data_IF_660044357796
#
_entry.id   IF_660044357796
#
_cell.length_a   1.000
_cell.length_b   1.000
_cell.length_c   1.000
_cell.angle_alpha   90.00
_cell.angle_beta   90.00
_cell.angle_gamma   90.00
#
_symmetry.space_group_name_H-M   'P 1'
#
loop_
_entity.id
_entity.type
_entity.pdbx_description
1 polymer ?
#
# COMPACT_ATOMS: atom_id res chain seq x y z
N UNK A 1 18.50 5.37 1.03
CA UNK A 1 17.75 4.37 0.84
C UNK A 1 17.81 3.26 1.52
N UNK A 2 19.00 2.91 1.98
CA UNK A 2 19.51 1.05 2.88
C UNK A 2 18.93 1.48 4.22
N UNK A 3 18.71 2.58 4.89
CA UNK A 3 18.41 2.12 6.43
C UNK A 3 17.24 1.62 6.51
N UNK A 4 16.05 2.53 5.44
CA UNK A 4 15.09 1.95 5.91
C UNK A 4 13.95 0.16 5.62
N UNK A 5 14.84 -0.40 4.64
CA UNK A 5 14.67 -1.63 4.54
C UNK A 5 15.52 -2.74 5.72
N UNK A 6 16.35 -2.21 6.27
CA UNK A 6 16.70 -2.97 7.21
C UNK A 6 16.33 -2.90 8.47
N UNK A 7 15.00 -1.85 8.61
CA UNK A 7 14.28 -1.69 10.33
C UNK A 7 12.72 -2.95 9.74
N UNK A 8 12.53 -2.41 8.01
CA UNK A 8 11.07 -3.65 8.05
C UNK A 8 11.96 -5.36 8.18
N UNK A 9 13.66 -5.60 8.04
CA UNK A 9 13.70 -6.93 8.10
C UNK A 9 13.99 -7.51 9.61
N UNK A 10 14.52 -6.32 10.45
CA UNK A 10 14.46 -6.03 12.31
C UNK A 10 13.25 -6.88 12.59
N UNK A 11 13.44 -7.42 13.18
CA UNK A 11 12.67 -8.16 14.05
C UNK A 11 11.68 -7.29 14.80
N UNK A 12 10.24 -7.09 13.95
CA UNK A 12 9.36 -6.65 15.04
C UNK A 12 8.86 -7.14 16.02
N UNK A 13 8.99 -8.00 16.73
CA UNK A 13 9.01 -8.64 17.98
C UNK A 13 9.73 -8.35 18.72
N UNK A 14 11.09 -8.35 18.72
CA UNK A 14 11.95 -7.50 19.46
C UNK A 14 12.05 -5.75 19.89
N UNK A 15 11.33 -5.41 19.17
CA UNK A 15 11.35 -3.86 19.39
C UNK A 15 9.88 -3.80 20.38
N UNK A 16 8.89 -4.57 19.76
CA UNK A 16 7.59 -4.48 20.56
C UNK A 16 7.61 -4.97 22.13
N UNK A 17 8.49 -5.49 22.73
CA UNK A 17 8.93 -5.96 23.81
C UNK A 17 9.06 -5.37 25.06
N UNK A 18 9.64 -4.27 24.50
CA UNK A 18 10.26 -3.38 25.85
C UNK A 18 9.40 -1.51 26.45
N UNK A 19 8.51 -1.65 25.60
CA UNK A 19 8.00 -0.13 25.78
C UNK A 19 6.46 0.02 26.06
N UNK A 20 5.77 0.69 27.04
CA UNK A 20 4.82 1.23 27.30
C UNK A 20 4.19 2.14 26.43
N UNK A 21 4.92 2.78 25.19
CA UNK A 21 4.22 3.64 24.28
C UNK A 21 3.95 2.78 22.71
N UNK A 22 4.37 1.18 22.87
CA UNK A 22 3.96 0.49 21.40
C UNK A 22 3.22 0.82 20.50
N UNK A 23 1.87 1.25 20.89
CA UNK A 23 0.95 1.81 20.42
C UNK A 23 1.02 2.58 19.51
N UNK A 24 1.11 3.64 19.96
CA UNK A 24 2.06 5.46 19.71
C UNK A 24 2.61 5.18 18.59
N UNK A 25 4.17 4.39 18.54
CA UNK A 25 4.96 3.76 17.69
C UNK A 25 4.57 3.66 16.52
N UNK A 26 3.79 2.20 16.77
CA UNK A 26 3.39 1.54 15.71
C UNK A 26 2.15 2.55 15.15
N UNK A 27 1.51 3.85 14.96
CA UNK A 27 0.49 4.36 14.41
C UNK A 27 1.34 5.32 13.91
N UNK A 28 2.00 6.13 14.28
CA UNK A 28 3.36 7.11 13.71
C UNK A 28 4.04 6.49 12.09
N UNK A 29 4.33 4.99 12.77
CA UNK A 29 5.09 4.24 11.73
C UNK A 29 4.45 3.99 10.44
N UNK A 30 2.82 3.70 10.69
CA UNK A 30 2.09 3.49 9.80
C UNK A 30 1.27 4.75 9.03
N UNK A 31 1.12 6.13 9.62
CA UNK A 31 1.27 7.58 9.23
C UNK A 31 2.37 7.18 7.99
N UNK A 32 3.82 7.43 8.53
CA UNK A 32 4.81 8.05 7.76
C UNK A 32 5.20 6.75 6.40
N UNK A 33 4.59 5.39 6.56
CA UNK A 33 5.01 4.52 5.62
C UNK A 33 3.55 4.82 4.40
N UNK A 34 2.30 5.55 5.04
CA UNK A 34 1.16 5.76 3.82
C UNK A 34 1.62 7.20 3.24
N UNK A 35 2.16 7.78 3.98
CA UNK A 35 2.63 9.06 3.43
C UNK A 35 3.60 8.79 2.36
N UNK A 36 4.67 7.90 2.61
CA UNK A 36 5.77 7.74 1.43
C UNK A 36 5.35 6.93 0.33
N UNK A 37 4.29 6.15 0.62
CA UNK A 37 3.35 5.33 -1.04
C UNK A 37 2.52 6.19 -1.28
N UNK A 38 2.12 7.29 -0.89
CA UNK A 38 1.30 8.01 -1.71
C UNK A 38 2.28 9.38 -2.45
N UNK A 39 3.21 9.54 -1.92
CA UNK A 39 4.45 10.19 -2.63
C UNK A 39 4.46 9.16 -3.92
N UNK A 40 5.23 8.15 -3.70
CA UNK A 40 5.55 7.23 -4.52
C UNK A 40 4.79 7.07 -5.64
N UNK A 41 3.48 6.77 -5.49
CA UNK A 41 2.33 6.48 -6.48
C UNK A 41 2.01 7.71 -7.26
N UNK A 42 2.06 8.90 -6.58
CA UNK A 42 2.32 10.34 -7.27
C UNK A 42 3.33 10.02 -8.28
N UNK A 43 4.67 10.25 -7.67
CA UNK A 43 6.22 9.79 -9.07
C UNK A 43 5.46 9.00 -9.95
N UNK A 44 4.99 7.76 -9.70
CA UNK A 44 4.97 6.86 -10.94
C UNK A 44 3.65 7.27 -12.05
N UNK A 45 2.76 8.00 -11.26
CA UNK A 45 1.71 8.65 -12.24
C UNK A 45 2.27 10.09 -13.08
N UNK A 46 3.34 10.16 -12.38
CA UNK A 46 4.12 11.88 -13.24
C UNK A 46 5.09 11.00 -14.18
N UNK A 47 5.47 10.00 -13.86
CA UNK A 47 6.20 9.25 -15.23
C UNK A 47 5.57 8.64 -15.97
N UNK A 48 4.22 8.17 -16.01
CA UNK A 48 3.51 7.64 -16.90
C UNK A 48 3.24 8.91 -17.55
N UNK A 49 3.36 9.67 -17.06
CA UNK A 49 2.26 11.22 -18.13
C UNK A 49 3.37 11.81 -19.01
N UNK A 50 4.52 11.67 -18.15
CA UNK A 50 5.77 12.09 -19.11
C UNK A 50 6.19 11.12 -20.17
N UNK A 51 6.13 9.67 -20.15
CA UNK A 51 6.12 8.84 -21.06
C UNK A 51 5.09 9.10 -22.11
N UNK A 52 3.84 8.90 -21.67
CA UNK A 52 2.34 9.26 -22.71
C UNK A 52 2.61 10.62 -23.33
N UNK A 53 3.00 11.73 -22.69
CA UNK A 53 3.38 13.07 -23.63
C UNK A 53 5.02 12.44 -24.71
N UNK A 54 5.94 11.80 -24.09
CA UNK A 54 7.05 11.30 -24.89
C UNK A 54 6.42 10.99 -26.09
N UNK A 55 5.35 9.48 -25.53
CA UNK A 55 4.49 9.17 -27.06
C UNK A 55 4.07 9.89 -27.87
N UNK A 56 3.44 10.84 -27.99
CA UNK A 56 1.93 11.97 -28.39
C UNK A 56 3.40 12.64 -29.78
N UNK A 57 4.70 13.09 -28.86
CA UNK A 57 5.79 13.50 -29.69
C UNK A 57 6.06 13.12 -30.64
N UNK A 58 6.75 11.26 -30.05
CA UNK A 58 7.13 10.69 -31.54
C UNK A 58 6.41 10.32 -32.22
N UNK A 59 5.05 10.23 -32.41
CA UNK A 59 3.86 10.10 -32.87
C UNK A 59 3.68 11.67 -34.10
N UNK A 60 4.11 12.36 -33.39
CA UNK A 60 3.72 13.69 -34.39
C UNK A 60 4.96 14.12 -35.07
N UNK A 61 6.33 13.69 -34.35
CA UNK A 61 7.21 13.35 -35.13
C UNK A 61 7.63 12.45 -36.24
N UNK A 62 6.87 11.34 -36.29
CA UNK A 62 6.57 10.18 -37.68
C UNK A 62 5.74 10.60 -38.28
N UNK A 63 4.48 11.28 -38.30
CA UNK A 63 3.61 12.20 -38.87
C UNK A 63 4.27 12.80 -40.11
N UNK A 64 5.11 14.13 -39.43
CA UNK A 64 6.07 14.91 -40.15
C UNK A 64 7.17 14.17 -40.92
N UNK A 65 8.02 12.88 -40.83
CA UNK A 65 8.71 12.31 -41.87
C UNK A 65 8.19 11.85 -42.98
N UNK A 66 6.81 11.28 -42.41
CA UNK A 66 5.95 10.43 -43.40
C UNK A 66 5.46 11.24 -44.46
N UNK A 67 5.12 12.36 -44.29
CA UNK A 67 4.86 13.69 -45.47
C UNK A 67 6.05 13.90 -46.19
N UNK A 68 6.96 14.60 -45.05
CA UNK A 68 8.48 14.96 -46.12
C UNK A 68 8.93 13.80 -47.01
N UNK A 69 8.98 12.19 -46.32
CA UNK A 69 9.43 11.31 -47.41
C UNK A 69 8.27 11.07 -48.46
N UNK A 70 6.59 11.01 -48.31
CA UNK A 70 6.03 11.23 -49.52
C UNK A 70 6.69 12.60 -50.53
N UNK A 71 6.96 14.25 -49.95
CA UNK A 71 7.36 14.78 -51.11
C UNK A 71 8.51 14.60 -51.51
N UNK A 72 9.55 13.87 -50.90
CA UNK A 72 10.98 13.65 -51.27
C UNK A 72 10.52 12.76 -52.67
N UNK A 73 10.10 11.64 -52.13
CA UNK A 73 10.08 10.74 -53.34
C UNK A 73 8.76 11.60 -54.47
N UNK A 74 7.82 12.59 -54.60
CA UNK A 74 7.15 13.28 -55.28
C UNK A 74 8.33 14.13 -56.21
N UNK A 75 9.57 14.39 -55.61
CA UNK A 75 10.52 15.82 -55.85
C UNK A 75 11.54 14.92 -57.19
N UNK A 76 11.55 13.63 -55.99
CA UNK A 76 12.64 12.71 -57.25
C UNK A 76 12.15 12.33 -58.39
N UNK A 77 10.79 11.85 -58.93
CA UNK A 77 9.62 11.50 -60.37
C UNK A 77 9.70 12.46 -60.75
N UNK A 78 9.70 13.68 -60.58
CA UNK A 78 9.61 15.32 -61.13
C UNK A 78 10.74 15.58 -61.57
N UNK A 79 12.24 15.03 -61.33
CA UNK A 79 13.33 15.50 -61.59
C UNK A 79 13.96 16.67 -60.67
N UNK A 80 13.26 16.72 -60.01
CA UNK A 80 13.23 18.50 -58.84
C UNK A 80 14.83 17.85 -57.78
N UNK A 81 15.78 17.67 -58.24
CA UNK A 81 16.76 17.16 -57.22
C UNK A 81 16.97 18.47 -55.97
N UNK A 82 17.07 19.49 -56.20
CA UNK A 82 17.68 20.46 -55.63
C UNK A 82 16.03 20.41 -54.48
N UNK A 83 14.69 20.44 -54.49
CA UNK A 83 14.14 20.28 -53.59
C UNK A 83 14.03 18.73 -52.88
N UNK A 84 14.37 17.66 -53.90
CA UNK A 84 14.33 16.88 -52.62
C UNK A 84 15.93 16.60 -51.57
N UNK A 85 16.85 17.24 -51.84
CA UNK A 85 17.94 17.64 -51.38
C UNK A 85 17.70 18.77 -50.39
N UNK A 86 16.92 19.61 -50.35
CA UNK A 86 16.35 20.53 -49.11
C UNK A 86 15.30 19.94 -48.53
N UNK A 87 14.35 18.82 -48.96
CA UNK A 87 13.69 17.91 -48.11
C UNK A 87 14.01 17.18 -47.38
N UNK A 88 15.29 16.47 -47.47
CA UNK A 88 16.28 15.21 -46.84
C UNK A 88 16.91 16.24 -45.68
N UNK A 89 17.16 17.51 -46.04
CA UNK A 89 18.03 18.45 -45.07
C UNK A 89 17.12 18.45 -43.93
N UNK A 90 15.65 18.65 -43.89
CA UNK A 90 14.46 18.60 -43.34
C UNK A 90 14.85 17.85 -42.20
N UNK A 91 14.28 16.46 -42.80
CA UNK A 91 13.68 15.28 -42.24
C UNK A 91 14.91 14.59 -41.16
N UNK A 92 15.90 14.98 -41.48
CA UNK A 92 17.17 14.33 -40.90
C UNK A 92 17.16 14.76 -39.39
N UNK A 93 17.12 15.53 -38.50
CA UNK A 93 16.86 16.26 -37.76
C UNK A 93 15.36 15.64 -37.01
N UNK A 94 14.17 15.32 -37.68
CA UNK A 94 13.35 15.22 -37.06
C UNK A 94 13.26 13.61 -36.76
N UNK A 95 13.47 13.15 -38.14
CA UNK A 95 13.57 11.43 -37.90
C UNK A 95 14.94 11.29 -36.55
N UNK A 96 15.90 12.10 -36.40
CA UNK A 96 17.01 11.72 -34.62
C UNK A 96 16.20 11.95 -34.26
N UNK A 97 15.18 13.35 -33.51
CA UNK A 97 14.65 13.35 -32.87
C UNK A 97 13.60 12.17 -32.09
N UNK A 98 12.96 11.99 -33.63
CA UNK A 98 12.25 10.79 -33.15
C UNK A 98 12.63 9.39 -32.33
N UNK A 99 13.97 9.21 -33.38
CA UNK A 99 15.06 7.99 -32.87
C UNK A 99 15.23 8.30 -31.34
N UNK A 100 15.48 9.30 -30.74
CA UNK A 100 15.71 9.15 -29.31
C UNK A 100 14.31 9.72 -28.64
N UNK A 101 13.53 10.08 -28.79
CA UNK A 101 12.11 9.69 -28.38
C UNK A 101 11.96 8.47 -28.08
N UNK A 102 11.80 7.76 -29.15
CA UNK A 102 11.65 6.09 -28.59
C UNK A 102 12.41 5.26 -27.86
N UNK A 103 13.84 5.23 -28.16
CA UNK A 103 14.57 4.92 -26.69
C UNK A 103 14.49 5.62 -25.31
N UNK A 104 14.22 7.39 -25.39
CA UNK A 104 13.48 7.80 -24.18
C UNK A 104 11.89 7.05 -23.41
N UNK A 105 11.03 6.48 -24.34
CA UNK A 105 10.10 6.01 -24.00
C UNK A 105 10.17 4.26 -23.07
N UNK A 106 10.95 3.65 -24.02
CA UNK A 106 11.38 2.36 -24.05
C UNK A 106 12.00 2.65 -22.33
N UNK A 107 13.25 3.29 -22.07
CA UNK A 107 13.56 3.56 -20.75
C UNK A 107 12.86 3.85 -19.57
N UNK A 108 11.98 5.14 -19.74
CA UNK A 108 10.41 5.10 -19.09
C UNK A 108 9.72 3.79 -18.52
N UNK A 109 9.89 3.17 -19.99
CA UNK A 109 8.71 2.21 -19.83
C UNK A 109 9.23 0.81 -18.90
N UNK A 110 10.60 0.83 -19.00
CA UNK A 110 11.36 -0.04 -18.11
C UNK A 110 11.49 0.36 -16.61
N UNK A 111 11.44 1.67 -16.08
CA UNK A 111 11.57 2.25 -15.17
C UNK A 111 10.74 2.46 -14.36
N UNK A 112 9.04 2.53 -14.74
CA UNK A 112 7.58 2.54 -14.58
C UNK A 112 7.58 0.81 -13.86
N UNK A 113 7.88 0.23 -14.46
CA UNK A 113 8.14 -1.27 -14.32
C UNK A 113 8.30 -1.28 -13.43
N UNK A 114 9.83 -1.62 -13.11
CA UNK A 114 10.41 -1.40 -11.90
C UNK A 114 10.02 -0.86 -10.85
N UNK A 115 9.72 0.42 -10.93
CA UNK A 115 9.11 1.15 -10.25
C UNK A 115 7.96 0.78 -9.47
N UNK A 116 6.90 0.57 -10.03
CA UNK A 116 5.48 0.09 -10.07
C UNK A 116 5.82 -1.39 -8.90
N UNK A 117 6.41 -2.28 -9.34
CA UNK A 117 6.64 -3.52 -8.74
C UNK A 117 6.95 -2.87 -7.26
N UNK A 118 8.00 -2.28 -7.45
CA UNK A 118 8.46 -1.73 -5.93
C UNK A 118 7.44 -1.22 -4.81
N UNK A 119 6.18 -0.70 -5.74
CA UNK A 119 5.31 0.30 -5.00
C UNK A 119 4.29 -0.55 -4.63
N UNK A 120 4.06 -1.52 -5.56
CA UNK A 120 2.76 -2.85 -5.04
C UNK A 120 3.79 -3.70 -3.91
N UNK A 121 4.83 -3.53 -4.07
CA UNK A 121 5.56 -4.46 -2.50
C UNK A 121 5.53 -4.31 -1.30
N UNK A 122 5.41 -2.79 -1.66
CA UNK A 122 5.12 -2.14 -0.43
C UNK A 122 4.29 -1.94 0.44
N UNK A 123 2.92 -1.80 -0.53
CA UNK A 123 1.99 -1.90 -0.47
C UNK A 123 0.92 -2.82 0.39
N UNK A 124 1.72 -4.45 0.23
CA UNK A 124 1.21 -5.40 0.85
C UNK A 124 1.85 -5.31 1.75
N UNK A 125 3.43 -4.95 1.95
CA UNK A 125 3.76 -5.21 3.76
C UNK A 125 3.01 -3.42 4.46
N UNK A 126 2.78 -2.73 3.68
CA UNK A 126 1.51 -1.94 4.81
C UNK A 126 0.68 -2.26 5.16
N UNK A 127 -0.30 -3.20 3.94
CA UNK A 127 -1.67 -4.18 4.28
C UNK A 127 -0.89 -4.99 5.34
N UNK A 128 -0.28 -6.07 5.28
CA UNK A 128 0.00 -6.93 6.22
C UNK A 128 0.38 -6.12 7.80
N UNK A 129 1.39 -4.99 7.88
CA UNK A 129 1.31 -4.13 9.39
C UNK A 129 0.06 -3.94 9.57
N UNK A 130 -0.64 -3.10 8.82
CA UNK A 130 -2.16 -2.92 9.34
C UNK A 130 -2.53 -4.15 10.35
N UNK A 131 -3.16 -5.06 9.22
CA UNK A 131 -3.50 -6.40 10.09
C UNK A 131 -3.14 -6.61 11.19
N UNK A 132 -1.78 -6.90 11.25
CA UNK A 132 -1.47 -6.89 12.51
C UNK A 132 -1.57 -6.10 13.75
N UNK A 133 -1.10 -4.46 13.41
CA UNK A 133 -1.87 -3.63 14.07
C UNK A 133 -3.75 -3.83 14.70
N UNK A 134 -3.93 -4.38 14.04
CA UNK A 134 -5.56 -4.31 14.36
C UNK A 134 -5.18 -5.54 15.13
N UNK A 135 -4.76 -6.70 15.34
CA UNK A 135 -4.48 -8.07 15.82
C UNK A 135 -4.08 -7.48 17.05
N UNK A 136 -2.98 -6.63 17.46
CA UNK A 136 -2.76 -6.15 18.31
C UNK A 136 -3.21 -5.11 19.48
N UNK A 137 -4.30 -4.26 18.74
CA UNK A 137 -5.13 -3.42 19.53
C UNK A 137 -6.57 -4.61 20.01
N UNK A 138 -6.50 -5.36 19.26
CA UNK A 138 -7.41 -6.28 20.00
C UNK A 138 -7.10 -6.78 21.33
N UNK A 139 -5.87 -7.73 21.16
CA UNK A 139 -5.45 -8.15 21.91
C UNK A 139 -5.07 -7.32 23.20
N UNK A 140 -4.06 -5.94 22.89
CA UNK A 140 -4.40 -5.02 24.27
C UNK A 140 -5.88 -4.66 24.81
N UNK A 141 -6.83 -4.82 24.44
CA UNK A 141 -8.06 -4.12 24.71
C UNK A 141 -8.68 -5.57 25.45
N UNK A 142 -8.55 -6.61 25.01
CA UNK A 142 -8.42 -7.74 25.95
C UNK A 142 -7.85 -8.06 27.22
N UNK A 143 -6.65 -8.03 27.17
CA UNK A 143 -6.03 -7.79 28.61
C UNK A 143 -6.49 -6.28 29.44
N UNK A 144 -6.93 -5.76 28.82
CA UNK A 144 -7.35 -4.59 29.94
C UNK A 144 -8.26 -4.56 30.54
N UNK A 145 -9.49 -5.53 29.88
CA UNK A 145 -10.85 -5.97 29.94
C UNK A 145 -10.56 -7.31 31.02
N UNK A 146 -9.72 -8.21 30.85
CA UNK A 146 -9.42 -8.93 32.03
C UNK A 146 -8.44 -8.24 33.34
N UNK A 147 -7.87 -7.54 33.09
CA UNK A 147 -7.72 -6.83 34.32
C UNK A 147 -8.12 -5.37 35.16
N UNK A 148 -9.17 -5.04 34.50
CA UNK A 148 -10.84 -4.84 34.63
C UNK A 148 -11.60 -5.92 35.26
N UNK A 149 -11.52 -7.00 34.99
CA UNK A 149 -12.67 -7.80 35.50
C UNK A 149 -12.41 -8.40 37.19
N UNK A 150 -10.28 -8.55 36.61
CA UNK A 150 -10.28 -8.83 37.95
C UNK A 150 -10.03 -8.18 39.31
N UNK A 151 -9.63 -7.02 38.71
CA UNK A 151 -10.15 -5.98 39.68
C UNK A 151 -11.24 -5.47 40.73
N UNK A 152 -12.34 -5.93 39.91
CA UNK A 152 -13.63 -5.15 39.95
C UNK A 152 -14.14 -6.20 40.30
N UNK A 153 -14.29 -7.52 40.35
CA UNK A 153 -14.95 -8.50 40.96
C UNK A 153 -14.00 -8.81 42.09
N UNK A 154 -14.59 -8.16 43.37
CA UNK A 154 -14.52 -8.46 44.92
C UNK A 154 -13.94 -9.94 45.27
N UNK A 155 -12.95 -10.33 45.52
CA UNK A 155 -12.45 -11.57 46.33
C UNK A 155 -13.84 -12.56 46.75
N UNK A 156 -14.84 -11.99 47.35
CA UNK A 156 -15.99 -12.39 47.87
C UNK A 156 -16.70 -13.42 46.85
N UNK A 157 -16.59 -12.77 45.80
CA UNK A 157 -17.39 -13.55 44.67
C UNK A 157 -16.68 -14.88 43.92
N UNK A 158 -15.38 -15.24 44.66
CA UNK A 158 -14.63 -16.81 44.49
C UNK A 158 -15.00 -17.80 45.76
N UNK A 159 -15.88 -17.07 46.67
CA UNK A 159 -15.59 -17.67 47.59
C UNK A 159 -16.75 -19.34 47.13
N UNK A 160 -16.04 -20.55 47.50
CA UNK A 160 -16.96 -21.73 47.11
C UNK A 160 -18.38 -21.30 48.01
N UNK A 161 -19.37 -21.45 47.87
CA UNK A 161 -20.30 -21.92 48.72
C UNK A 161 -20.29 -23.04 49.96
N UNK A 162 -19.97 -22.52 51.07
CA UNK A 162 -19.60 -23.82 52.07
C UNK A 162 -20.95 -24.83 51.95
N UNK A 163 -20.37 -25.87 52.32
CA UNK A 163 -21.75 -26.89 52.02
C UNK A 163 -22.59 -26.78 52.79
N UNK A 164 -22.69 -25.84 53.87
CA UNK A 164 -24.05 -25.60 55.78
C UNK A 164 -24.56 -24.58 54.23
N UNK A 165 -24.00 -23.78 53.17
CA UNK A 165 -24.74 -22.86 53.06
C UNK A 165 -26.04 -23.43 51.99
N UNK A 166 -25.29 -24.32 50.82
CA UNK A 166 -25.85 -25.36 50.04
C UNK A 166 -26.85 -25.87 50.67
N UNK A 167 -26.63 -26.42 51.65
CA UNK A 167 -27.50 -27.44 52.53
C UNK A 167 -28.82 -26.29 53.04
N UNK A 168 -28.64 -25.27 53.40
CA UNK A 168 -30.02 -24.15 53.74
C UNK A 168 -30.39 -23.77 52.40
N UNK A 169 -29.90 -23.78 51.78
CA UNK A 169 -30.82 -23.16 50.46
C UNK A 169 -31.59 -24.22 49.79
N UNK A 170 -30.90 -25.23 49.86
CA UNK A 170 -31.70 -26.69 49.60
C UNK A 170 -32.68 -26.63 50.75
N UNK A 171 -32.71 -26.58 51.69
CA UNK A 171 -33.94 -26.67 52.56
C UNK A 171 -35.10 -25.83 52.36
N UNK A 172 -34.66 -24.21 52.10
CA UNK A 172 -35.56 -23.39 51.93
C UNK A 172 -36.25 -23.66 50.70
N UNK A 173 -35.63 -24.37 49.39
CA UNK A 173 -36.81 -24.87 48.74
C UNK A 173 -36.97 -26.08 48.72
N UNK A 174 -36.79 -26.32 49.62
CA UNK A 174 -37.30 -27.79 49.82
C UNK A 174 -39.12 -27.63 50.44
N UNK A 175 -39.05 -26.63 51.80
CA UNK A 175 -39.99 -26.23 52.15
C UNK A 175 -40.62 -25.24 51.23
N UNK A 176 -40.30 -24.57 50.56
CA UNK A 176 -41.35 -23.79 49.45
C UNK A 176 -41.79 -24.40 48.36
N UNK A 177 -41.26 -26.36 48.17
CA UNK A 177 -41.61 -26.57 47.16
C UNK A 177 -42.83 -27.53 48.29
N UNK A 178 -42.72 -27.47 49.31
CA UNK A 178 -44.08 -28.39 50.15
C UNK A 178 -45.46 -27.48 50.76
N UNK A 179 -44.68 -26.14 50.06
CA UNK A 179 -46.00 -24.96 50.63
C UNK A 179 -46.88 -24.99 49.72
N UNK A 180 -46.06 -25.21 48.11
CA UNK A 180 -46.96 -24.79 47.01
C UNK A 180 -47.94 -25.88 46.68
N UNK A 181 -47.93 -27.07 47.61
CA UNK A 181 -49.01 -28.32 47.32
C UNK A 181 -50.26 -28.33 48.20
N UNK A 182 -50.30 -27.46 49.27
CA UNK A 182 -51.81 -27.24 49.54
C UNK A 182 -52.33 -25.80 49.45
N UNK A 183 -52.57 -26.12 48.42
CA UNK A 183 -54.20 -24.48 47.78
C UNK A 183 -54.12 -25.44 46.98
#
# INVERSE_FOLDING_TARGET
MTRFMRLCKADIHGVMDQLEDKGLLLKQYMRDMEEELGRKEASLRQMVVSRDKAQQDHERYAEQCEKLDQDIGAAIEKNKDDIARMLIKKIKPLAYHREELSRHIQNLGREIREFHEQVEEQRLQYEQLQLRAKEYSHQAEREQWEKTISTTVPAAASREPNEEEVELELLKRKEAAKGGAEK
#
